data_IF_260962170194
#
_entry.id   IF_260962170194
#
_cell.length_a   1.000
_cell.length_b   1.000
_cell.length_c   1.000
_cell.angle_alpha   90.00
_cell.angle_beta   90.00
_cell.angle_gamma   90.00
#
_symmetry.space_group_name_H-M   'P 1'
#
loop_
_entity.id
_entity.type
_entity.pdbx_description
1 polymer ?
#
# COMPACT_ATOMS: atom_id res chain seq x y z
N UNK A 1 -13.26 12.83 -20.10
CA UNK A 1 -12.16 13.14 -19.42
C UNK A 1 -12.37 13.19 -17.56
N UNK A 2 -12.39 12.59 -17.51
CA UNK A 2 -12.13 12.73 -15.27
C UNK A 2 -11.66 13.16 -15.01
N UNK A 3 -11.46 14.17 -14.15
CA UNK A 3 -10.85 15.17 -12.90
C UNK A 3 -9.49 14.64 -12.15
N UNK A 4 -9.09 14.72 -12.83
CA UNK A 4 -7.49 14.47 -11.31
C UNK A 4 -7.62 15.24 -9.72
N UNK A 5 -9.11 14.66 -9.01
CA UNK A 5 -8.54 14.69 -7.60
C UNK A 5 -7.46 14.40 -7.49
N UNK A 6 -6.70 14.91 -6.30
CA UNK A 6 -5.42 14.78 -5.52
C UNK A 6 -5.60 13.00 -4.88
N UNK A 7 -4.88 12.42 -4.45
CA UNK A 7 -5.18 11.58 -4.50
C UNK A 7 -5.78 11.49 -2.64
N UNK A 8 -6.84 10.53 -2.47
CA UNK A 8 -7.28 10.92 -1.30
C UNK A 8 -6.23 10.03 -0.08
N UNK A 9 -6.25 10.19 1.33
CA UNK A 9 -5.48 10.17 1.85
C UNK A 9 -5.09 8.50 2.50
N UNK A 10 -6.05 7.32 1.96
CA UNK A 10 -5.96 6.42 2.09
C UNK A 10 -5.30 6.08 0.34
N UNK A 11 -5.05 6.06 -0.44
CA UNK A 11 -4.77 6.41 -1.91
C UNK A 11 -2.87 6.31 -1.15
N UNK A 12 -2.62 7.59 -0.82
CA UNK A 12 -1.34 8.12 -0.52
C UNK A 12 -0.89 7.02 0.05
N UNK A 13 -1.48 6.58 1.49
CA UNK A 13 -1.02 5.90 2.22
C UNK A 13 -0.25 4.54 1.39
N UNK A 14 -1.24 3.47 0.97
CA UNK A 14 -1.41 2.70 -0.06
C UNK A 14 0.26 2.58 -0.88
N UNK A 15 0.39 3.92 -1.16
CA UNK A 15 1.40 3.97 -2.34
C UNK A 15 3.10 4.06 -1.63
N UNK A 16 2.70 4.90 -0.28
CA UNK A 16 3.67 4.61 0.54
C UNK A 16 3.98 3.34 0.84
N UNK A 17 3.04 2.61 1.57
CA UNK A 17 3.30 1.19 1.92
C UNK A 17 4.23 0.41 1.05
N UNK A 18 3.59 0.49 -0.17
CA UNK A 18 4.18 -0.16 -1.64
C UNK A 18 5.43 0.22 -1.59
N UNK A 19 6.09 1.60 -1.45
CA UNK A 19 7.05 1.96 -1.33
C UNK A 19 8.18 1.17 -0.67
N UNK A 20 7.92 1.51 0.54
CA UNK A 20 8.52 0.51 1.76
C UNK A 20 8.51 -0.91 1.96
N UNK A 21 7.44 -1.63 1.27
CA UNK A 21 7.61 -2.93 0.98
C UNK A 21 8.87 -3.09 -0.26
N UNK A 22 8.83 -2.73 -1.56
CA UNK A 22 9.54 -2.44 -2.32
C UNK A 22 11.11 -2.12 -1.98
N UNK A 23 11.28 -1.40 -1.11
CA UNK A 23 12.59 -1.24 -0.90
C UNK A 23 13.04 -1.97 0.38
N UNK A 24 12.62 -2.43 1.33
CA UNK A 24 12.61 -3.77 2.26
C UNK A 24 12.88 -4.95 1.84
N UNK A 25 12.10 -5.21 0.77
CA UNK A 25 12.16 -6.30 -0.18
C UNK A 25 13.34 -6.39 -1.09
N UNK A 26 13.59 -5.15 -1.57
CA UNK A 26 15.06 -5.35 -2.16
C UNK A 26 16.47 -5.52 -0.96
N UNK A 27 15.85 -4.73 0.12
CA UNK A 27 17.20 -4.83 1.04
C UNK A 27 17.64 -6.35 1.88
N UNK A 28 16.29 -6.83 2.14
CA UNK A 28 16.04 -7.97 3.35
C UNK A 28 15.64 -8.65 2.81
N UNK A 29 15.12 -8.74 1.37
CA UNK A 29 14.57 -9.91 0.97
C UNK A 29 13.16 -10.60 1.65
N UNK A 30 12.26 -10.95 0.37
CA UNK A 30 10.34 -11.20 0.63
C UNK A 30 10.03 -11.47 1.62
N UNK A 31 11.17 -12.50 2.05
CA UNK A 31 10.65 -13.24 3.27
C UNK A 31 10.70 -12.98 4.78
N UNK A 32 11.58 -11.18 4.79
CA UNK A 32 11.81 -10.43 6.12
C UNK A 32 10.91 -10.16 6.55
N UNK A 33 10.66 -10.33 7.68
CA UNK A 33 9.10 -9.71 8.66
C UNK A 33 9.27 -8.42 8.57
N UNK A 34 9.72 -7.56 7.96
CA UNK A 34 9.48 -6.15 7.82
C UNK A 34 8.81 -6.61 6.57
N UNK A 35 9.24 -7.21 5.28
CA UNK A 35 7.83 -7.10 4.39
C UNK A 35 6.35 -8.02 4.45
N UNK A 36 6.72 -8.78 5.45
CA UNK A 36 5.55 -9.17 5.62
C UNK A 36 4.89 -8.14 6.12
N UNK A 37 5.29 -7.55 7.19
CA UNK A 37 3.99 -6.75 8.19
C UNK A 37 3.64 -5.35 6.97
N UNK A 38 4.48 -5.29 6.17
CA UNK A 38 4.17 -4.07 4.82
C UNK A 38 2.96 -4.57 4.16
N UNK A 39 3.03 -6.09 3.74
CA UNK A 39 2.26 -6.88 2.85
C UNK A 39 0.56 -7.17 3.57
N UNK A 40 0.64 -7.36 4.91
CA UNK A 40 -0.55 -7.46 5.86
C UNK A 40 -1.30 -6.14 5.92
N UNK A 41 -0.44 -4.57 6.37
CA UNK A 41 -0.98 -3.71 6.52
C UNK A 41 -1.43 -2.98 4.55
N UNK A 42 -0.94 -3.45 4.00
CA UNK A 42 -1.28 -3.12 2.61
C UNK A 42 -2.24 -3.61 2.02
N UNK A 43 -2.42 -4.97 2.41
CA UNK A 43 -3.97 -6.23 1.94
C UNK A 43 -5.08 -5.03 2.86
N UNK A 44 -4.96 -4.57 4.38
CA UNK A 44 -6.23 -3.57 5.16
C UNK A 44 -6.31 -3.21 4.53
N UNK A 45 -5.50 -2.07 4.04
CA UNK A 45 -5.98 -0.38 3.37
C UNK A 45 -6.19 -0.90 1.71
N UNK A 46 -6.12 -2.19 1.11
CA UNK A 46 -6.73 -2.38 -0.01
C UNK A 46 -7.78 -2.56 0.14
N UNK A 47 -8.78 -3.26 1.09
CA UNK A 47 -9.52 -3.87 1.62
C UNK A 47 -10.47 -2.61 1.47
N UNK A 48 -9.95 -2.05 2.61
CA UNK A 48 -10.84 -0.64 2.92
C UNK A 48 -11.14 0.35 1.49
N UNK A 49 -10.28 0.33 0.78
CA UNK A 49 -10.18 1.27 -0.08
C UNK A 49 -12.09 0.61 -1.18
N UNK A 50 -11.60 -0.36 -1.70
CA UNK A 50 -12.63 -1.45 -2.17
C UNK A 50 -13.90 -1.06 -1.17
N UNK A 51 -14.06 -1.60 -0.33
CA UNK A 51 -15.41 -0.65 0.54
C UNK A 51 -16.02 0.40 0.33
N UNK A 52 -15.33 1.35 0.56
CA UNK A 52 -15.14 2.51 0.46
C UNK A 52 -15.69 3.20 -1.38
N UNK A 53 -15.53 2.42 -2.25
CA UNK A 53 -15.61 2.56 -3.60
C UNK A 53 -16.81 1.28 -4.79
N UNK A 54 -17.28 0.88 -3.39
CA UNK A 54 -18.62 -0.26 -3.34
C UNK A 54 -20.02 0.64 -4.12
#
# INVERSE_FOLDING_TARGET
MQVKGAPCDLTKRINSLRFLMIRAGRQNGLGSQEVLRYSEELDKLIMEFQLRHR
#
